data_IF_127684697431
#
_entry.id   IF_127684697431
#
_cell.length_a   1.000
_cell.length_b   1.000
_cell.length_c   1.000
_cell.angle_alpha   90.00
_cell.angle_beta   90.00
_cell.angle_gamma   90.00
#
_symmetry.space_group_name_H-M   'P 1'
#
loop_
_entity.id
_entity.type
_entity.pdbx_description
1 polymer ?
#
# COMPACT_ATOMS: atom_id res chain seq x y z
N UNK A 1 -10.72 -9.67 9.31
CA UNK A 1 -9.32 -9.52 8.93
C UNK A 1 -8.66 -9.14 10.19
N UNK A 2 -7.54 -9.24 11.02
CA UNK A 2 -6.57 -8.19 11.21
C UNK A 2 -5.55 -8.45 11.05
N UNK A 3 -5.02 -7.26 10.69
CA UNK A 3 -3.57 -7.13 9.29
C UNK A 3 -2.65 -6.13 10.48
N UNK A 4 -0.95 -6.52 10.49
CA UNK A 4 -0.33 -5.55 11.08
C UNK A 4 1.28 -5.20 10.02
N UNK A 5 1.16 -4.19 9.62
CA UNK A 5 2.07 -3.51 8.56
C UNK A 5 3.68 -3.71 9.25
N UNK A 6 4.44 -3.80 8.54
CA UNK A 6 5.64 -3.77 9.28
C UNK A 6 6.57 -2.27 8.29
N UNK A 7 7.00 -1.48 8.62
CA UNK A 7 6.99 0.00 7.86
C UNK A 7 6.00 0.94 7.56
N UNK A 8 5.45 0.65 8.36
CA UNK A 8 3.44 1.15 7.71
C UNK A 8 3.50 2.83 7.65
N UNK A 9 4.73 3.59 8.07
CA UNK A 9 5.02 4.82 7.49
C UNK A 9 5.74 5.35 6.58
N UNK A 10 5.91 4.08 5.59
CA UNK A 10 6.34 4.44 4.16
C UNK A 10 5.55 4.83 3.59
N UNK A 11 5.70 5.70 2.58
CA UNK A 11 4.58 6.23 1.74
C UNK A 11 3.69 5.48 0.67
N UNK A 12 4.26 3.84 0.58
CA UNK A 12 3.19 2.50 -0.63
C UNK A 12 2.77 2.07 1.34
N UNK A 13 3.32 2.18 2.18
CA UNK A 13 3.11 1.27 2.81
C UNK A 13 1.57 1.95 4.05
N UNK A 14 1.57 3.18 3.65
CA UNK A 14 0.57 3.88 4.73
C UNK A 14 -0.72 3.82 3.78
N UNK A 15 -0.48 4.05 2.63
CA UNK A 15 -1.36 3.58 1.31
C UNK A 15 -2.31 2.59 1.64
N UNK A 16 -1.08 1.51 1.57
CA UNK A 16 -1.97 -0.03 1.96
C UNK A 16 -2.74 0.19 3.44
N UNK A 17 -2.17 0.62 4.37
CA UNK A 17 -3.02 0.61 5.39
C UNK A 17 -4.33 1.23 5.14
N UNK A 18 -4.80 2.37 4.73
CA UNK A 18 -5.57 3.56 4.34
C UNK A 18 -6.46 2.64 3.36
N UNK A 19 -5.92 1.67 2.62
CA UNK A 19 -7.10 0.77 1.64
C UNK A 19 -7.38 -0.35 2.30
N UNK A 20 -6.64 -0.75 3.14
CA UNK A 20 -6.87 -1.80 4.03
C UNK A 20 -8.22 -1.50 5.04
N UNK A 21 -7.64 -0.29 5.20
CA UNK A 21 -8.85 0.20 6.45
C UNK A 21 -10.40 0.31 6.40
N UNK A 22 -10.31 1.30 4.88
CA UNK A 22 -11.33 1.03 4.19
C UNK A 22 -12.08 -0.02 3.60
N UNK A 23 -11.72 -1.13 3.40
CA UNK A 23 -11.93 -2.93 2.98
C UNK A 23 -12.52 -3.00 4.89
N UNK A 24 -12.64 -2.37 5.56
CA UNK A 24 -13.37 -3.01 6.72
C UNK A 24 -12.40 -3.94 7.44
N UNK A 25 -10.86 -3.91 7.34
CA UNK A 25 -10.02 -4.68 8.52
C UNK A 25 -9.76 -4.18 9.25
N UNK A 26 -9.14 -4.89 10.65
CA UNK A 26 -8.56 -4.16 11.69
C UNK A 26 -7.20 -3.91 11.63
N UNK A 27 -6.68 -2.80 11.42
CA UNK A 27 -5.08 -2.55 10.84
C UNK A 27 -4.40 -2.08 11.87
N UNK A 28 -3.15 -2.39 12.17
CA UNK A 28 -2.28 -1.85 12.83
C UNK A 28 -1.00 -2.30 12.67
N UNK A 29 0.42 -1.07 13.02
CA UNK A 29 1.42 -2.16 12.58
C UNK A 29 2.81 -1.41 13.36
N UNK A 30 3.90 -1.05 12.59
CA UNK A 30 5.06 -0.59 13.56
C UNK A 30 6.20 0.19 12.45
N UNK A 31 6.89 1.00 12.90
CA UNK A 31 7.84 1.67 11.94
C UNK A 31 8.75 2.12 12.93
N UNK A 32 10.19 2.56 12.40
CA UNK A 32 11.01 3.01 13.17
C UNK A 32 11.21 4.65 13.15
N UNK A 33 10.69 5.03 11.81
CA UNK A 33 10.79 6.52 11.54
C UNK A 33 9.15 6.77 11.83
N UNK A 34 8.92 7.46 12.94
CA UNK A 34 7.08 8.06 12.48
C UNK A 34 7.15 9.31 12.72
N UNK A 35 7.40 9.88 11.43
CA UNK A 35 7.35 11.69 11.21
C UNK A 35 5.95 12.15 10.39
N UNK A 36 5.55 13.47 10.21
CA UNK A 36 5.03 13.89 9.32
C UNK A 36 4.95 13.74 8.13
N UNK A 37 4.33 13.56 6.87
CA UNK A 37 2.89 13.79 6.96
C UNK A 37 1.94 12.15 7.29
N UNK A 38 2.76 11.41 7.35
CA UNK A 38 2.30 9.61 6.94
C UNK A 38 1.44 8.98 8.71
N UNK A 39 2.02 9.85 9.43
CA UNK A 39 1.78 8.98 11.02
C UNK A 39 0.68 9.89 10.99
N UNK A 40 0.27 11.54 10.73
CA UNK A 40 -1.40 12.19 10.82
C UNK A 40 -2.02 11.35 10.58
N UNK A 41 -1.96 11.27 9.12
CA UNK A 41 -3.32 10.18 8.36
C UNK A 41 -3.29 9.29 8.88
N UNK A 42 -2.20 8.25 9.40
CA UNK A 42 -2.49 6.80 10.16
C UNK A 42 -3.39 7.14 11.42
N UNK A 43 -3.19 7.96 11.90
CA UNK A 43 -3.98 9.02 13.43
C UNK A 43 -4.88 8.83 13.00
N UNK A 44 -5.16 9.83 11.99
CA UNK A 44 -6.68 10.15 11.86
C UNK A 44 -7.61 9.19 11.23
N UNK A 45 -7.03 8.31 10.87
CA UNK A 45 -7.87 6.92 10.25
C UNK A 45 -7.79 5.70 11.53
N UNK A 46 -7.32 5.86 13.03
CA UNK A 46 -7.71 5.27 14.21
C UNK A 46 -6.59 3.61 13.73
N UNK A 47 -5.54 4.16 13.30
CA UNK A 47 -4.44 3.10 13.19
C UNK A 47 -3.90 3.07 13.90
N UNK A 48 -3.38 2.21 15.09
CA UNK A 48 -2.13 2.30 16.06
C UNK A 48 -0.68 2.18 15.30
N UNK A 49 0.45 3.09 15.75
CA UNK A 49 1.50 2.79 15.39
C UNK A 49 2.38 2.37 16.14
N UNK A 50 3.03 1.23 16.48
CA UNK A 50 4.01 0.76 17.59
C UNK A 50 5.54 1.29 17.03
N UNK A 51 6.61 1.58 17.70
CA UNK A 51 7.38 2.87 17.65
C UNK A 51 8.63 1.27 17.34
N UNK A 52 9.30 1.24 16.25
CA UNK A 52 10.59 -0.06 16.09
C UNK A 52 9.77 -1.38 15.69
N UNK A 53 10.59 -2.30 15.57
CA UNK A 53 10.26 -3.66 15.33
C UNK A 53 10.49 -4.74 16.38
N UNK A 54 9.94 -4.55 17.63
CA UNK A 54 10.49 -5.55 18.47
C UNK A 54 9.44 -6.85 18.69
N UNK A 55 10.33 -7.91 18.56
CA UNK A 55 9.44 -9.19 18.78
C UNK A 55 8.56 -9.28 19.72
N UNK A 56 8.19 -8.36 20.54
CA UNK A 56 6.60 -8.97 21.65
C UNK A 56 5.38 -8.17 20.69
N UNK A 57 5.61 -7.72 19.21
CA UNK A 57 4.62 -7.22 18.43
C UNK A 57 4.16 -8.15 17.78
N UNK A 58 4.48 -9.37 18.08
CA UNK A 58 4.40 -10.60 17.04
C UNK A 58 2.97 -11.32 18.07
N UNK A 59 1.97 -11.48 16.94
CA UNK A 59 0.60 -11.92 18.02
C UNK A 59 0.02 -12.93 17.22
N UNK A 60 0.23 -14.13 17.40
CA UNK A 60 -0.93 -15.22 16.85
C UNK A 60 -2.40 -14.75 16.21
N UNK A 61 -2.51 -13.55 17.37
CA UNK A 61 -4.07 -12.80 17.00
C UNK A 61 -4.13 -12.36 15.51
N UNK A 62 -2.95 -11.83 14.88
CA UNK A 62 -3.03 -11.33 13.83
C UNK A 62 -2.91 -12.61 12.94
N UNK A 63 -3.94 -12.38 11.60
CA UNK A 63 -4.23 -13.20 10.58
C UNK A 63 -3.12 -13.35 9.41
N UNK A 64 -2.85 -11.78 9.31
CA UNK A 64 -1.69 -11.42 8.28
C UNK A 64 -0.60 -10.11 8.26
N UNK A 65 0.53 -10.63 8.51
CA UNK A 65 1.75 -9.58 8.36
C UNK A 65 2.05 -9.18 6.60
N UNK A 66 2.15 -8.10 6.80
CA UNK A 66 2.41 -7.00 5.39
C UNK A 66 3.56 -6.35 5.71
N UNK A 67 4.65 -7.00 4.88
CA UNK A 67 6.20 -6.48 4.49
C UNK A 67 6.44 -5.36 4.12
N UNK A 68 6.86 -4.82 4.46
CA UNK A 68 7.91 -3.24 3.95
C UNK A 68 9.17 -3.68 3.16
N UNK A 69 9.48 -2.81 2.19
CA UNK A 69 10.67 -3.72 1.40
C UNK A 69 11.90 -2.67 2.04
N UNK A 70 11.78 -2.15 2.99
CA UNK A 70 12.24 -2.05 3.65
C UNK A 70 12.91 -2.70 5.02
N UNK A 71 12.42 -3.62 5.05
CA UNK A 71 12.62 -4.98 6.19
C UNK A 71 13.34 -6.18 5.80
N UNK A 72 14.31 -6.33 6.06
CA UNK A 72 15.11 -7.60 5.80
C UNK A 72 15.87 -8.38 7.00
N UNK A 73 16.43 -9.31 6.77
CA UNK A 73 16.73 -10.41 7.50
C UNK A 73 17.43 -9.86 8.78
N UNK A 74 17.28 -10.10 9.94
CA UNK A 74 18.29 -9.73 10.91
C UNK A 74 17.04 -8.82 11.77
N UNK A 75 16.07 -8.54 11.42
CA UNK A 75 15.22 -7.55 11.88
C UNK A 75 14.33 -8.38 12.86
N UNK A 76 14.42 -8.24 13.93
CA UNK A 76 13.79 -8.80 15.19
C UNK A 76 12.22 -9.58 15.49
N UNK A 77 11.68 -8.34 14.84
CA UNK A 77 10.07 -8.90 14.38
C UNK A 77 9.93 -9.87 13.17
N UNK A 78 10.51 -9.35 12.61
CA UNK A 78 10.28 -10.70 11.40
C UNK A 78 10.92 -12.04 11.17
N UNK A 79 11.92 -11.97 12.46
CA UNK A 79 12.60 -13.18 12.28
C UNK A 79 11.96 -14.33 13.37
N UNK A 80 11.06 -13.34 14.18
CA UNK A 80 10.01 -13.83 15.21
C UNK A 80 8.75 -14.27 14.76
N UNK A 81 8.15 -13.69 13.22
CA UNK A 81 7.23 -13.88 12.68
C UNK A 81 7.27 -15.40 11.63
N UNK A 82 8.45 -15.40 11.03
CA UNK A 82 9.50 -16.19 10.71
C UNK A 82 9.49 -17.96 11.06
N UNK A 83 10.08 -17.71 12.74
CA UNK A 83 10.16 -18.86 13.71
C UNK A 83 8.96 -19.11 14.37
N UNK A 84 7.88 -18.88 14.53
CA UNK A 84 6.15 -18.71 14.57
C UNK A 84 5.35 -19.00 13.70
N UNK A 85 6.42 -19.36 12.25
CA UNK A 85 5.27 -19.66 11.09
C UNK A 85 3.94 -18.64 11.01
N UNK A 86 4.07 -17.52 11.23
CA UNK A 86 3.27 -16.61 10.90
C UNK A 86 2.78 -16.18 9.23
N UNK A 87 1.80 -16.07 9.03
CA UNK A 87 1.95 -15.42 7.77
C UNK A 87 2.07 -14.14 7.33
N UNK A 88 2.74 -13.97 6.40
CA UNK A 88 2.95 -12.79 5.86
C UNK A 88 3.24 -12.69 4.44
N UNK A 89 3.27 -11.04 3.73
CA UNK A 89 3.30 -11.11 2.76
C UNK A 89 3.99 -9.88 2.25
N UNK A 90 3.63 -9.47 0.80
CA UNK A 90 4.41 -8.12 0.35
C UNK A 90 3.43 -7.20 0.50
N UNK A 91 3.49 -6.04 0.47
CA UNK A 91 2.51 -4.58 0.03
C UNK A 91 2.28 -5.25 -1.05
N UNK A 92 2.75 -4.83 -2.15
CA UNK A 92 2.62 -5.46 -3.64
C UNK A 92 1.45 -6.56 -3.89
N UNK A 93 1.95 -7.41 -3.45
CA UNK A 93 0.99 -8.82 -3.30
C UNK A 93 -0.05 -8.78 -2.51
N UNK A 94 -0.07 -8.17 -1.49
CA UNK A 94 -1.42 -8.21 -0.65
C UNK A 94 -1.96 -7.28 -1.34
N UNK A 95 -1.65 -5.89 -1.98
CA UNK A 95 -2.36 -5.10 -3.08
C UNK A 95 -3.14 -6.08 -4.30
N UNK A 96 -2.05 -6.81 -4.97
CA UNK A 96 -3.26 -7.64 -5.92
C UNK A 96 -3.94 -8.05 -5.73
N UNK A 97 -4.17 -9.57 -4.75
CA UNK A 97 -4.79 -10.35 -4.16
C UNK A 97 -6.14 -9.54 -3.65
N UNK A 98 -5.99 -8.44 -2.97
CA UNK A 98 -7.19 -7.79 -1.88
C UNK A 98 -7.86 -6.71 -2.94
N UNK A 99 -7.22 -6.29 -3.83
CA UNK A 99 -7.69 -4.70 -4.50
C UNK A 99 -7.91 -4.92 -6.08
N UNK A 100 -6.55 -5.71 -6.60
CA UNK A 100 -6.31 -5.37 -8.16
C UNK A 100 -7.02 -6.32 -9.09
N UNK A 101 -6.97 -7.20 -8.37
CA UNK A 101 -6.86 -8.85 -8.91
C UNK A 101 -8.02 -9.07 -10.59
N UNK A 102 -9.50 -7.77 -9.69
CA UNK A 102 -10.36 -8.06 -10.50
C UNK A 102 -10.70 -6.64 -11.06
N UNK A 103 -9.52 -5.61 -11.09
CA UNK A 103 -9.31 -3.98 -11.76
C UNK A 103 -8.76 -3.89 -13.11
N UNK A 104 -8.95 -3.18 -13.78
CA UNK A 104 -8.10 -2.56 -14.52
C UNK A 104 -7.54 -1.36 -14.14
N UNK A 105 -6.21 -1.73 -13.92
CA UNK A 105 -5.13 -0.87 -13.12
C UNK A 105 -4.04 -0.32 -14.29
N UNK A 106 -4.42 1.64 -13.85
CA UNK A 106 -3.29 2.14 -14.89
C UNK A 106 -2.68 2.53 -14.07
N UNK A 107 -1.05 2.25 -14.13
CA UNK A 107 -0.32 2.16 -13.60
C UNK A 107 0.65 3.42 -14.01
N UNK A 108 1.09 4.38 -13.50
CA UNK A 108 2.04 5.22 -13.75
C UNK A 108 3.20 5.80 -13.30
N UNK A 109 4.19 4.98 -14.19
CA UNK A 109 5.64 5.22 -14.02
C UNK A 109 6.32 6.27 -14.24
N UNK A 110 7.80 6.37 -13.97
CA UNK A 110 8.70 7.53 -14.60
C UNK A 110 9.24 7.95 -13.78
N UNK A 111 10.86 8.76 -14.05
CA UNK A 111 11.68 9.45 -12.87
C UNK A 111 11.04 10.46 -12.34
N UNK A 112 9.52 11.50 -12.83
CA UNK A 112 9.19 12.30 -12.79
C UNK A 112 7.95 12.78 -13.19
N UNK A 113 7.15 13.33 -12.30
CA UNK A 113 5.80 13.60 -12.68
C UNK A 113 4.95 13.32 -12.21
N UNK A 114 4.82 11.33 -11.78
CA UNK A 114 4.20 10.08 -11.20
C UNK A 114 3.13 10.87 -10.81
N UNK A 115 3.55 11.70 -9.55
CA UNK A 115 2.67 11.94 -8.36
C UNK A 115 1.18 12.79 -9.43
N UNK A 116 1.91 13.68 -9.94
CA UNK A 116 0.97 14.65 -10.96
C UNK A 116 -0.22 14.18 -11.72
N UNK A 117 0.93 12.94 -12.60
CA UNK A 117 -0.09 12.66 -13.55
C UNK A 117 -0.79 11.56 -12.72
N UNK A 118 -0.67 10.69 -11.47
CA UNK A 118 -1.83 9.87 -11.34
C UNK A 118 -2.63 10.68 -10.70
N UNK A 119 -2.50 12.07 -10.04
CA UNK A 119 -3.62 12.75 -9.46
C UNK A 119 -4.60 13.06 -10.18
N UNK A 120 -3.66 13.52 -11.92
CA UNK A 120 -4.75 14.32 -12.86
C UNK A 120 -5.96 13.32 -13.24
N UNK A 121 -4.78 11.73 -13.73
CA UNK A 121 -6.03 10.69 -14.47
C UNK A 121 -7.16 10.54 -13.08
N UNK A 122 -6.76 11.15 -12.00
CA UNK A 122 -7.80 10.24 -11.07
C UNK A 122 -9.07 10.99 -10.93
N UNK A 123 -8.41 12.59 -11.06
CA UNK A 123 -9.61 13.88 -10.96
C UNK A 123 -10.20 14.06 -12.29
N UNK A 124 -9.53 13.60 -13.26
CA UNK A 124 -10.15 13.45 -15.10
C UNK A 124 -11.71 12.13 -14.63
N UNK A 125 -11.24 11.30 -14.37
CA UNK A 125 -12.52 9.85 -13.80
C UNK A 125 -13.09 10.46 -13.06
N UNK A 126 -12.94 11.18 -11.32
CA UNK A 126 -13.48 11.28 -10.44
C UNK A 126 -14.98 12.78 -11.16
N UNK A 127 -14.01 13.67 -12.32
CA UNK A 127 -14.87 14.51 -12.06
C UNK A 127 -15.67 14.07 -13.88
N UNK A 128 -15.79 13.43 -14.28
CA UNK A 128 -16.60 12.58 -15.48
C UNK A 128 -18.05 11.27 -14.17
N UNK A 129 -17.75 11.49 -13.09
CA UNK A 129 -18.37 10.70 -12.48
C UNK A 129 -18.36 9.40 -11.98
N UNK A 130 -16.90 8.66 -12.31
CA UNK A 130 -16.52 7.63 -11.92
C UNK A 130 -15.95 7.69 -10.64
N UNK A 131 -16.35 6.62 -9.92
CA UNK A 131 -15.59 6.38 -8.55
C UNK A 131 -14.48 5.67 -8.75
N UNK A 132 -13.59 6.04 -9.19
CA UNK A 132 -12.26 5.21 -9.02
C UNK A 132 -11.40 4.89 -7.60
N UNK A 133 -10.72 4.18 -7.93
CA UNK A 133 -9.73 3.52 -6.97
C UNK A 133 -8.36 4.33 -7.19
N UNK A 134 -7.57 4.35 -6.36
CA UNK A 134 -6.11 5.30 -6.20
C UNK A 134 -5.41 4.43 -5.12
N UNK A 135 -4.38 4.72 -5.31
CA UNK A 135 -3.06 4.88 -4.98
C UNK A 135 -1.53 6.08 -5.23
N UNK A 136 -1.98 6.81 -4.53
CA UNK A 136 -0.88 7.77 -4.91
C UNK A 136 -0.22 8.25 -3.83
N UNK A 137 1.25 8.53 -4.24
CA UNK A 137 2.42 8.70 -3.39
C UNK A 137 2.10 10.64 -2.71
N UNK A 138 2.05 10.02 -0.80
CA UNK A 138 2.37 11.83 -0.84
C UNK A 138 1.28 12.35 -0.71
N UNK A 139 1.08 13.73 -0.21
CA UNK A 139 -0.30 14.25 -0.12
C UNK A 139 -0.18 15.15 -1.22
N UNK A 140 -1.58 14.89 -1.96
CA UNK A 140 -2.24 15.56 -2.99
C UNK A 140 -3.27 16.55 -2.91
N UNK A 141 -2.88 17.61 -3.10
CA UNK A 141 -3.85 18.83 -2.57
C UNK A 141 -5.60 19.06 -2.82
N UNK A 142 -5.60 17.98 -3.95
CA UNK A 142 -7.39 18.17 -4.41
C UNK A 142 -8.02 16.70 -3.96
N UNK A 143 -6.89 16.41 -2.99
CA UNK A 143 -7.66 14.92 -2.25
C UNK A 143 -8.00 15.03 -1.11
N UNK A 144 -8.55 13.99 -0.43
CA UNK A 144 -8.25 13.98 1.24
C UNK A 144 -7.68 13.11 1.87
N UNK A 145 -7.01 12.26 1.17
CA UNK A 145 -6.60 11.05 1.23
C UNK A 145 -5.54 10.87 -0.02
N UNK A 146 -4.22 9.73 0.23
CA UNK A 146 -3.19 9.02 -1.13
C UNK A 146 -3.79 8.00 -1.25
N UNK A 147 -4.74 7.36 -0.44
CA UNK A 147 -5.12 6.04 -1.12
C UNK A 147 -6.73 5.91 -1.26
N UNK A 148 -7.36 5.40 -2.02
CA UNK A 148 -8.91 4.93 -2.10
C UNK A 148 -9.28 4.22 -2.61
N UNK A 149 -9.95 2.75 -2.17
CA UNK A 149 -10.46 2.07 -2.59
C UNK A 149 -11.29 2.09 -3.81
N UNK A 150 -12.53 2.96 -4.24
CA UNK A 150 -13.28 3.18 -5.07
C UNK A 150 -14.39 2.17 -5.45
N UNK A 151 -15.08 2.23 -6.34
CA UNK A 151 -16.55 0.99 -6.70
C UNK A 151 -16.48 0.61 -8.17
N UNK A 152 -15.77 1.65 -8.69
CA UNK A 152 -15.44 1.36 -10.23
C UNK A 152 -14.49 0.27 -10.62
N UNK A 153 -14.33 0.01 -11.63
CA UNK A 153 -13.38 -1.38 -12.16
C UNK A 153 -11.49 -0.52 -12.47
N UNK A 154 -11.55 0.66 -12.80
CA UNK A 154 -10.11 1.28 -12.65
C UNK A 154 -9.98 1.65 -11.63
N UNK A 155 -8.44 1.49 -11.23
CA UNK A 155 -7.74 1.83 -10.16
C UNK A 155 -6.40 2.16 -10.76
N UNK A 156 -5.98 3.32 -10.16
CA UNK A 156 -4.98 4.42 -10.72
C UNK A 156 -3.63 3.84 -9.51
N UNK A 157 -2.80 3.74 -10.32
CA UNK A 157 -1.61 3.28 -8.88
C UNK A 157 -0.17 4.11 -9.65
N UNK A 158 0.59 4.95 -8.74
CA UNK A 158 1.84 5.64 -9.05
C UNK A 158 3.09 4.60 -8.47
N UNK A 159 3.23 3.43 -9.86
CA UNK A 159 4.41 2.79 -9.53
C UNK A 159 5.66 3.32 -9.45
N UNK A 160 6.43 2.73 -8.26
CA UNK A 160 7.93 3.48 -8.01
C UNK A 160 8.58 2.77 -8.78
N UNK A 161 9.98 2.65 -8.88
CA UNK A 161 11.41 1.98 -9.36
C UNK A 161 11.66 0.85 -8.40
N UNK A 162 11.21 1.39 -7.30
CA UNK A 162 11.90 0.28 -6.17
C UNK A 162 10.43 -0.70 -5.89
N UNK A 163 8.99 -0.46 -6.14
CA UNK A 163 8.22 -1.53 -6.88
C UNK A 163 7.56 -1.78 -7.81
N UNK A 164 8.62 -2.64 -8.27
CA UNK A 164 8.49 -3.60 -9.74
C UNK A 164 8.01 -4.75 -9.51
N UNK A 165 7.43 -5.15 -8.14
CA UNK A 165 6.85 -5.92 -7.78
C UNK A 165 5.54 -5.69 -8.07
N UNK A 166 4.89 -4.27 -7.93
CA UNK A 166 3.38 -3.76 -8.64
C UNK A 166 3.28 -3.95 -9.96
N UNK A 167 4.11 -4.07 -11.16
CA UNK A 167 4.45 -3.96 -12.49
C UNK A 167 4.11 -5.42 -12.69
N UNK A 168 4.87 -5.92 -11.79
CA UNK A 168 4.72 -7.71 -12.08
C UNK A 168 3.53 -7.99 -12.22
N UNK A 169 2.76 -7.44 -11.33
CA UNK A 169 1.55 -8.16 -11.39
C UNK A 169 0.04 -7.36 -11.80
N UNK A 170 0.49 -6.47 -12.36
CA UNK A 170 -0.36 -5.34 -13.28
C UNK A 170 0.12 -5.19 -14.73
N UNK A 171 1.46 -5.75 -15.51
CA UNK A 171 1.33 -5.30 -16.72
C UNK A 171 1.12 -6.34 -17.65
N UNK A 172 0.83 -6.25 -18.81
CA UNK A 172 0.67 -7.19 -19.59
C UNK A 172 1.44 -6.60 -21.15
N UNK A 173 1.93 -5.29 -20.90
CA UNK A 173 2.63 -4.27 -21.59
C UNK A 173 4.08 -5.35 -22.18
N UNK A 174 4.16 -6.55 -21.84
CA UNK A 174 5.80 -7.28 -22.18
C UNK A 174 5.14 -8.14 -23.98
N UNK A 175 4.26 -8.68 -23.94
CA UNK A 175 3.29 -9.65 -24.87
C UNK A 175 3.14 -8.65 -26.48
N UNK A 176 3.75 -7.57 -26.47
CA UNK A 176 3.07 -6.54 -27.66
C UNK A 176 4.65 -5.97 -28.25
N UNK A 177 5.50 -6.76 -28.02
CA UNK A 177 6.76 -6.29 -28.73
C UNK A 177 7.38 -6.96 -29.64
N UNK A 178 6.67 -8.04 -30.08
CA UNK A 178 6.99 -8.82 -31.54
C UNK A 178 5.91 -8.91 -32.65
N UNK A 179 6.01 -7.38 -33.05
CA UNK A 179 5.06 -6.92 -34.20
C UNK A 179 6.10 -6.94 -35.16
#
# INVERSE_FOLDING_TARGET
MRIYILGICGTFMSGIAQLAKEKGYEVSGCDENIYPPMNEILENLNINIDKGYQENFYSKAVDLYIVGNVISRGNSLMEKILDENGSFTSGPEFLFNHLLKDRHVVSIAGTHGKTTTSAMIAKIFIDSGKDVGYLIAGKVKDFSTSARVGTDKIFIIESDEYDTACLLYTSDAADEADG
#
